data_IF_042553686066
#
_entry.id   IF_042553686066
#
_cell.length_a   1.000
_cell.length_b   1.000
_cell.length_c   1.000
_cell.angle_alpha   90.00
_cell.angle_beta   90.00
_cell.angle_gamma   90.00
#
_symmetry.space_group_name_H-M   'P 1'
#
loop_
_entity.id
_entity.type
_entity.pdbx_description
1 polymer ?
#
# COMPACT_ATOMS: atom_id res chain seq x y z
N UNK A 1 -21.98 1.86 20.38
CA UNK A 1 -21.30 0.98 19.27
C UNK A 1 -20.97 1.68 18.34
N UNK A 2 -19.90 1.98 17.48
CA UNK A 2 -19.61 2.91 16.13
C UNK A 2 -19.25 2.13 15.03
N UNK A 3 -17.76 1.88 15.52
CA UNK A 3 -16.89 0.48 15.04
C UNK A 3 -16.71 -0.09 15.80
N UNK A 4 -16.79 -1.45 14.82
CA UNK A 4 -15.99 -2.91 15.49
C UNK A 4 -15.04 -3.57 14.48
N UNK A 5 -14.15 -3.67 14.30
CA UNK A 5 -13.43 -4.61 12.98
C UNK A 5 -12.15 -5.58 13.71
N UNK A 6 -12.50 -6.88 12.91
CA UNK A 6 -11.31 -8.14 13.77
C UNK A 6 -10.41 -8.39 12.48
N UNK A 7 -9.36 -8.37 12.68
CA UNK A 7 -8.43 -9.28 11.98
C UNK A 7 -7.93 -10.27 11.97
N UNK A 8 -7.86 -11.17 11.60
CA UNK A 8 -7.57 -12.75 11.75
C UNK A 8 -5.68 -12.83 12.05
N UNK A 9 -4.97 -11.61 11.18
CA UNK A 9 -3.61 -11.13 11.63
C UNK A 9 -3.27 -9.73 11.59
N UNK A 10 -3.06 -8.99 12.29
CA UNK A 10 -2.66 -7.89 13.04
C UNK A 10 -1.22 -7.49 11.78
N UNK A 11 -1.08 -8.61 11.26
CA UNK A 11 0.60 -8.35 10.47
C UNK A 11 -0.14 -7.63 9.27
N UNK A 12 -0.95 -7.83 8.75
CA UNK A 12 -1.87 -7.32 7.67
C UNK A 12 -1.79 -5.72 7.79
N UNK A 13 -2.66 -5.27 8.56
CA UNK A 13 -2.38 -3.87 9.12
C UNK A 13 -1.26 -2.99 9.16
N UNK A 14 -0.28 -3.62 9.94
CA UNK A 14 0.95 -3.58 10.00
C UNK A 14 2.03 -3.11 8.74
N UNK A 15 1.81 -3.87 8.04
CA UNK A 15 2.26 -4.14 6.55
C UNK A 15 2.08 -3.40 5.68
N UNK A 16 0.49 -2.79 5.36
CA UNK A 16 0.00 -1.30 5.19
C UNK A 16 0.41 -0.22 5.88
N UNK A 17 0.50 -0.02 6.75
CA UNK A 17 0.72 1.08 8.07
C UNK A 17 2.39 1.36 7.71
N UNK A 18 3.29 0.25 7.19
CA UNK A 18 4.74 0.42 7.11
C UNK A 18 4.79 0.69 5.88
N UNK A 19 3.82 0.28 4.74
CA UNK A 19 4.16 1.12 3.81
C UNK A 19 4.36 2.51 3.35
N UNK A 20 2.46 3.35 4.23
CA UNK A 20 2.51 4.12 3.68
C UNK A 20 3.18 5.30 4.71
N UNK A 21 3.28 5.00 6.15
CA UNK A 21 4.29 6.02 6.76
C UNK A 21 5.06 6.75 6.45
N UNK A 22 6.00 6.34 5.35
CA UNK A 22 7.16 7.20 5.10
C UNK A 22 6.34 8.15 3.64
N UNK A 23 5.00 8.28 3.59
CA UNK A 23 4.89 8.94 2.82
C UNK A 23 3.74 10.03 3.21
N UNK A 24 2.56 9.41 4.07
CA UNK A 24 1.83 10.20 4.56
C UNK A 24 2.21 10.22 6.63
N UNK A 25 1.88 11.29 7.58
CA UNK A 25 1.88 11.22 8.88
C UNK A 25 0.82 11.05 9.63
N UNK A 26 -0.30 11.75 8.98
CA UNK A 26 -1.29 11.93 9.50
C UNK A 26 -2.42 11.73 8.17
N UNK A 27 -3.49 10.84 8.80
CA UNK A 27 -4.43 10.24 7.90
C UNK A 27 -5.97 9.92 8.29
N UNK A 28 -6.74 10.17 7.59
CA UNK A 28 -8.07 9.70 7.87
C UNK A 28 -8.19 8.37 7.29
N UNK A 29 -8.85 7.80 8.25
CA UNK A 29 -9.65 5.76 8.50
C UNK A 29 -10.93 6.33 8.23
N UNK A 30 -11.47 6.37 6.96
CA UNK A 30 -13.02 6.35 6.94
C UNK A 30 -13.61 4.85 6.88
N UNK A 31 -14.26 4.98 7.74
CA UNK A 31 -14.97 3.63 7.81
C UNK A 31 -16.68 4.15 7.36
N UNK A 32 -16.94 2.52 6.87
CA UNK A 32 -18.43 2.56 6.48
C UNK A 32 -18.74 0.86 6.32
N UNK A 33 -20.24 0.68 6.06
CA UNK A 33 -20.38 -0.96 6.13
C UNK A 33 -19.70 -1.41 5.08
N UNK A 34 -18.75 -1.00 3.96
CA UNK A 34 -18.27 -1.96 3.33
C UNK A 34 -16.47 -1.68 3.82
N UNK A 35 -16.13 -1.35 4.60
CA UNK A 35 -14.88 -1.31 5.26
C UNK A 35 -14.22 -0.38 5.44
N UNK A 36 -12.99 -0.73 5.49
CA UNK A 36 -12.06 0.70 5.78
C UNK A 36 -11.01 1.28 4.37
N UNK A 37 -11.57 3.11 4.24
CA UNK A 37 -10.40 3.50 3.28
C UNK A 37 -9.70 4.41 3.84
N UNK A 38 -8.61 4.66 3.07
CA UNK A 38 -7.74 5.86 3.50
C UNK A 38 -7.59 6.63 2.18
N UNK A 39 -7.21 8.24 1.85
CA UNK A 39 -6.75 9.09 0.65
C UNK A 39 -5.91 9.87 1.51
N UNK A 40 -4.81 9.58 1.06
CA UNK A 40 -3.51 10.93 1.58
C UNK A 40 -2.77 11.49 0.08
N UNK A 41 -2.31 12.46 0.26
CA UNK A 41 -0.89 13.17 -0.47
C UNK A 41 0.31 12.98 0.55
N UNK A 42 0.97 13.26 -0.05
CA UNK A 42 2.11 13.08 0.82
C UNK A 42 2.28 14.47 0.66
N UNK A 43 3.62 14.99 1.72
CA UNK A 43 4.16 16.66 1.73
C UNK A 43 4.52 17.44 1.24
N UNK A 44 4.57 16.77 -0.46
CA UNK A 44 4.58 17.42 -1.42
C UNK A 44 3.37 17.65 -3.04
N UNK A 45 2.69 16.82 -2.39
CA UNK A 45 1.45 16.84 -3.24
C UNK A 45 1.49 16.42 -4.76
N UNK A 46 2.96 15.16 -4.53
CA UNK A 46 2.87 14.56 -6.01
C UNK A 46 2.95 13.33 -5.53
N UNK A 47 2.51 12.23 -4.83
CA UNK A 47 2.09 11.22 -4.71
C UNK A 47 0.96 11.10 -3.34
N UNK A 48 -0.34 10.19 -4.49
CA UNK A 48 -1.47 9.81 -3.55
C UNK A 48 -0.99 8.57 -3.28
N UNK A 49 -1.55 8.47 -1.91
CA UNK A 49 -2.01 7.27 -1.50
C UNK A 49 -3.29 6.69 -1.28
N UNK A 50 -3.78 5.61 -2.06
CA UNK A 50 -5.45 5.18 -1.80
C UNK A 50 -5.25 3.78 -0.94
N UNK A 51 -5.76 3.79 0.02
CA UNK A 51 -5.78 2.25 0.74
C UNK A 51 -7.56 2.21 0.62
N UNK A 52 -7.88 0.55 0.04
CA UNK A 52 -9.28 0.18 0.34
C UNK A 52 -8.88 -1.36 1.22
N UNK A 53 -9.49 -1.50 2.07
CA UNK A 53 -9.86 -2.22 2.71
C UNK A 53 -11.55 -2.81 3.08
N UNK A 54 -11.58 -3.79 2.11
CA UNK A 54 -13.04 -3.83 2.44
C UNK A 54 -13.51 -5.44 3.51
N UNK A 55 -15.05 -5.31 3.79
CA UNK A 55 -15.63 -5.93 5.24
C UNK A 55 -14.71 -7.63 4.91
N UNK A 56 -14.16 -8.08 3.89
CA UNK A 56 -14.16 -9.03 3.38
C UNK A 56 -12.74 -9.53 4.00
N UNK A 57 -11.45 -8.51 4.20
CA UNK A 57 -10.24 -8.78 4.84
C UNK A 57 -10.68 -8.98 6.19
N UNK A 58 -11.73 -8.96 7.17
CA UNK A 58 -11.73 -8.90 8.21
C UNK A 58 -12.17 -10.33 8.50
N UNK A 59 -12.34 -10.83 10.31
CA UNK A 59 -13.33 -11.84 10.47
C UNK A 59 -14.20 -11.50 10.57
N UNK A 60 -14.65 -10.04 11.62
CA UNK A 60 -16.09 -9.96 12.12
C UNK A 60 -15.60 -8.41 11.55
N UNK A 61 -17.10 -7.44 10.87
CA UNK A 61 -16.36 -6.07 10.47
C UNK A 61 -17.92 -5.77 11.04
N UNK A 62 -18.28 -4.43 11.64
CA UNK A 62 -19.51 -3.96 12.02
C UNK A 62 -19.26 -2.20 12.17
N UNK A 63 -19.85 -1.40 11.27
CA UNK A 63 -19.56 -0.06 11.28
C UNK A 63 -21.23 0.39 10.99
N UNK A 64 -21.67 0.69 12.16
CA UNK A 64 -22.76 1.39 12.50
C UNK A 64 -23.46 2.60 12.06
N UNK A 65 -22.26 3.59 11.98
CA UNK A 65 -22.13 5.24 10.88
C UNK A 65 -21.37 5.27 10.63
N UNK A 66 -20.93 5.61 9.48
CA UNK A 66 -19.75 6.30 8.70
C UNK A 66 -19.31 7.09 9.38
N UNK A 67 -17.89 7.10 9.47
CA UNK A 67 -17.02 7.66 10.73
C UNK A 67 -15.52 7.79 10.05
N UNK A 68 -15.30 9.14 10.26
CA UNK A 68 -13.60 9.16 9.88
C UNK A 68 -12.92 9.25 11.22
N UNK A 69 -11.74 8.48 11.31
CA UNK A 69 -10.79 8.35 12.31
C UNK A 69 -8.95 8.55 12.25
N UNK A 70 -9.10 9.88 12.20
CA UNK A 70 -7.88 10.79 12.09
C UNK A 70 -6.86 10.24 13.49
N UNK A 71 -6.16 9.72 12.59
CA UNK A 71 -4.91 8.92 13.47
C UNK A 71 -3.47 9.63 12.37
N UNK A 72 -2.36 9.60 13.52
CA UNK A 72 -1.22 9.82 13.40
C UNK A 72 -0.54 8.49 13.23
N UNK A 73 -0.01 7.87 11.80
CA UNK A 73 0.51 6.62 11.37
C UNK A 73 1.79 6.66 12.09
N UNK A 74 2.76 7.57 12.16
CA UNK A 74 3.68 6.84 13.34
C UNK A 74 3.18 6.58 14.59
N UNK A 75 2.64 6.87 15.17
CA UNK A 75 2.01 6.53 16.71
C UNK A 75 0.90 4.99 16.12
N UNK A 76 0.12 4.62 15.34
CA UNK A 76 -0.27 3.55 14.99
C UNK A 76 0.87 2.37 14.57
N UNK A 77 2.08 2.73 13.69
CA UNK A 77 2.96 1.93 13.71
C UNK A 77 4.13 0.93 14.72
N UNK A 78 3.66 2.25 15.98
CA UNK A 78 4.39 1.82 17.42
C UNK A 78 3.38 0.66 17.79
N UNK A 79 2.00 0.87 18.24
CA UNK A 79 1.07 0.49 18.45
C UNK A 79 1.32 -1.40 17.81
N UNK A 80 1.06 -1.23 16.35
CA UNK A 80 1.28 -2.15 15.67
C UNK A 80 2.58 -3.27 15.64
N UNK A 81 3.81 -2.84 16.18
CA UNK A 81 4.85 -3.11 16.30
C UNK A 81 4.87 -3.82 17.58
N UNK A 82 4.08 -3.79 18.31
CA UNK A 82 3.73 -4.45 19.55
C UNK A 82 2.95 -5.83 19.82
N UNK A 83 2.19 -6.06 18.20
CA UNK A 83 1.85 -7.27 18.16
C UNK A 83 2.86 -7.83 17.01
N UNK A 84 2.63 -9.42 17.39
CA UNK A 84 3.48 -10.56 16.94
C UNK A 84 2.81 -11.14 15.89
N UNK A 85 3.24 -11.28 14.85
CA UNK A 85 3.21 -12.05 13.41
C UNK A 85 1.96 -12.45 13.52
N UNK A 86 1.51 -13.20 14.43
CA UNK A 86 0.49 -14.10 14.42
C UNK A 86 -0.73 -13.52 15.64
N UNK A 87 -0.63 -12.30 15.93
CA UNK A 87 -1.44 -12.13 16.72
C UNK A 87 -2.81 -11.29 16.00
N UNK A 88 -3.84 -11.80 16.36
CA UNK A 88 -5.30 -11.20 15.87
C UNK A 88 -5.58 -9.37 16.19
N UNK A 89 -6.12 -9.09 15.94
CA UNK A 89 -6.08 -7.57 15.98
C UNK A 89 -7.83 -7.15 15.45
N UNK A 90 -7.91 -6.39 17.38
CA UNK A 90 -9.58 -5.84 17.39
C UNK A 90 -9.52 -4.22 16.94
N UNK A 91 -9.94 -3.67 16.15
CA UNK A 91 -10.10 -1.65 16.45
C UNK A 91 -11.42 -1.74 16.96
N UNK A 92 -11.63 -1.03 18.02
CA UNK A 92 -12.82 -0.86 18.36
C UNK A 92 -12.96 0.96 18.60
N UNK A 93 -14.15 1.52 18.35
CA UNK A 93 -14.42 2.82 18.53
C UNK A 93 -15.68 2.89 19.06
N UNK A 94 -16.07 3.72 19.87
CA UNK A 94 -17.29 4.34 20.43
C UNK A 94 -17.07 5.73 20.25
N UNK A 95 -19.05 5.65 19.68
CA UNK A 95 -19.46 7.03 18.84
C UNK A 95 -18.58 8.21 19.65
N UNK A 96 -18.37 9.34 19.48
CA UNK A 96 -18.06 10.47 19.50
C UNK A 96 -16.79 10.50 21.20
N UNK A 97 -16.01 8.92 20.81
CA UNK A 97 -14.67 9.00 21.26
C UNK A 97 -13.39 9.81 21.20
N UNK A 98 -12.53 10.18 21.36
CA UNK A 98 -11.64 10.87 21.43
C UNK A 98 -10.31 9.87 21.16
N UNK A 99 -10.46 8.70 20.99
CA UNK A 99 -9.65 7.74 21.59
C UNK A 99 -10.05 6.47 20.66
N UNK A 100 -9.41 5.58 19.15
CA UNK A 100 -9.16 4.47 19.41
C UNK A 100 -9.27 3.89 19.86
N UNK A 101 -9.64 2.42 20.19
CA UNK A 101 -9.07 1.11 20.79
C UNK A 101 -8.90 -0.25 19.71
N UNK A 102 -7.28 -0.47 20.22
CA UNK A 102 -6.57 -1.78 19.68
C UNK A 102 -5.86 -2.70 20.47
N UNK A 103 -7.07 -3.37 20.22
CA UNK A 103 -6.61 -4.72 21.23
C UNK A 103 -6.23 -6.00 20.52
N UNK A 104 -4.91 -6.25 20.59
CA UNK A 104 -3.91 -7.28 20.22
C UNK A 104 -4.17 -8.92 20.84
N UNK A 105 -4.64 -9.73 20.11
CA UNK A 105 -4.60 -11.05 21.00
C UNK A 105 -3.87 -12.47 20.50
N UNK A 106 -2.98 -12.48 21.36
CA UNK A 106 -2.35 -14.09 21.22
C UNK A 106 -3.00 -15.26 21.52
N UNK A 107 -3.23 -16.38 20.63
CA UNK A 107 -3.80 -17.29 20.96
C UNK A 107 -2.59 -18.50 21.09
N UNK A 108 -1.43 -18.04 21.49
CA UNK A 108 -0.49 -18.97 21.67
C UNK A 108 0.08 -18.80 23.07
N UNK A 109 -0.31 -17.57 23.68
CA UNK A 109 0.58 -16.79 24.55
C UNK A 109 -0.97 -16.46 25.90
N UNK A 110 -2.15 -17.13 25.49
CA UNK A 110 -3.25 -16.26 25.86
C UNK A 110 -2.96 -14.86 26.70
N UNK A 111 -2.64 -13.89 25.74
CA UNK A 111 -2.38 -12.90 26.14
C UNK A 111 -2.94 -11.73 25.03
N UNK A 112 -3.99 -10.73 26.15
CA UNK A 112 -4.47 -9.93 25.79
C UNK A 112 -3.60 -8.18 25.80
N UNK A 113 -3.26 -7.67 24.89
CA UNK A 113 -2.92 -6.14 24.80
C UNK A 113 -3.82 -5.06 23.98
N UNK A 114 -3.75 -4.18 25.68
CA UNK A 114 -5.26 -3.15 24.85
C UNK A 114 -4.55 -1.54 25.09
N UNK A 115 -4.61 -1.25 23.45
CA UNK A 115 -3.60 0.33 23.80
C UNK A 115 -4.80 1.35 23.24
N UNK A 116 -5.10 2.27 23.88
CA UNK A 116 -5.58 3.72 23.29
C UNK A 116 -4.86 4.60 22.41
N UNK A 117 -5.18 4.81 21.29
CA UNK A 117 -4.64 5.85 20.62
C UNK A 117 -5.64 7.26 20.85
N UNK A 118 -4.86 8.20 20.50
CA UNK A 118 -5.42 9.10 20.35
C UNK A 118 -5.85 9.77 19.25
N UNK A 119 -7.23 10.40 18.84
CA UNK A 119 -7.70 10.72 17.41
C UNK A 119 -7.26 12.15 17.25
N UNK A 120 -7.46 12.71 16.28
CA UNK A 120 -7.29 14.02 15.79
C UNK A 120 -7.99 14.50 15.00
N UNK A 121 -8.42 15.43 14.77
CA UNK A 121 -9.13 16.30 13.49
C UNK A 121 -8.54 16.33 12.53
N UNK A 122 -8.20 15.61 11.27
CA UNK A 122 -7.66 15.81 9.82
C UNK A 122 -8.89 16.63 9.01
N UNK A 123 -8.59 17.67 8.50
CA UNK A 123 -9.05 17.78 7.30
C UNK A 123 -8.60 17.33 6.31
N UNK A 124 -9.65 16.91 5.52
CA UNK A 124 -9.35 16.07 4.11
C UNK A 124 -10.13 16.52 2.88
N UNK A 125 -9.78 17.10 1.96
CA UNK A 125 -10.17 16.65 0.57
C UNK A 125 -10.54 15.49 -0.24
N UNK A 126 -11.91 15.17 0.00
CA UNK A 126 -11.99 13.91 -0.76
C UNK A 126 -11.93 13.96 -2.42
N UNK A 127 -10.34 13.44 -3.14
CA UNK A 127 -10.47 13.31 -4.28
C UNK A 127 -11.00 12.33 -5.07
N UNK A 128 -11.50 12.79 -5.93
CA UNK A 128 -11.77 11.54 -7.36
C UNK A 128 -10.78 10.80 -7.73
N UNK A 129 -10.41 9.81 -7.76
CA UNK A 129 -9.60 9.02 -8.69
C UNK A 129 -10.33 8.81 -9.82
N UNK A 130 -9.64 9.44 -10.78
CA UNK A 130 -10.40 9.07 -12.47
C UNK A 130 -9.87 8.02 -13.17
N UNK A 131 -10.49 7.02 -13.50
CA UNK A 131 -10.30 5.86 -14.23
C UNK A 131 -9.19 6.36 -15.53
N UNK A 132 -7.93 5.55 -15.12
CA UNK A 132 -7.19 5.68 -15.97
C UNK A 132 -7.28 4.67 -17.08
N UNK A 133 -6.52 5.00 -18.16
CA UNK A 133 -6.21 3.78 -19.12
C UNK A 133 -4.56 3.98 -19.21
N UNK A 134 -4.51 2.96 -19.47
CA UNK A 134 -3.01 2.80 -18.80
C UNK A 134 -2.81 2.23 -20.28
N UNK A 135 -1.56 2.59 -20.95
CA UNK A 135 -1.46 2.10 -22.62
C UNK A 135 -0.46 0.86 -22.05
N UNK A 136 0.22 0.23 -20.94
CA UNK A 136 1.06 -0.32 -20.39
C UNK A 136 0.39 -1.18 -19.13
N UNK A 137 -0.30 -2.06 -18.94
CA UNK A 137 -0.56 -2.68 -17.43
C UNK A 137 0.44 -4.03 -17.66
N UNK A 138 1.58 -4.15 -16.52
CA UNK A 138 2.90 -5.04 -16.14
C UNK A 138 2.30 -5.84 -14.82
N UNK A 139 2.69 -6.82 -15.03
CA UNK A 139 2.32 -7.32 -13.41
C UNK A 139 3.67 -8.35 -13.13
N UNK A 140 4.09 -7.57 -12.38
CA UNK A 140 5.51 -8.31 -11.70
C UNK A 140 5.71 -8.73 -10.60
N UNK A 141 6.61 -9.32 -10.35
CA UNK A 141 7.16 -10.25 -8.47
C UNK A 141 7.41 -8.82 -7.58
N UNK A 142 6.91 -8.75 -6.43
CA UNK A 142 6.95 -7.00 -5.47
C UNK A 142 8.11 -7.13 -5.28
N UNK A 143 9.04 -8.58 -4.90
CA UNK A 143 10.00 -8.45 -4.14
C UNK A 143 11.10 -7.82 -4.90
N UNK A 144 11.08 -9.13 -6.49
CA UNK A 144 12.23 -8.42 -7.08
C UNK A 144 12.09 -6.65 -8.26
N UNK A 145 10.72 -6.01 -8.11
CA UNK A 145 10.67 -4.83 -8.32
C UNK A 145 11.36 -3.67 -6.94
N UNK A 146 10.86 -4.70 -5.72
CA UNK A 146 11.45 -3.59 -4.65
C UNK A 146 13.24 -3.62 -5.00
N UNK A 147 13.57 -5.14 -4.76
CA UNK A 147 15.04 -5.14 -5.05
C UNK A 147 15.61 -4.15 -6.32
N UNK A 148 15.02 -3.90 -7.44
CA UNK A 148 15.57 -2.89 -8.34
C UNK A 148 15.06 -1.74 -8.15
N UNK A 149 14.60 -1.50 -7.55
CA UNK A 149 14.36 0.26 -6.77
C UNK A 149 15.27 0.43 -6.00
N UNK A 150 15.90 -0.32 -4.97
CA UNK A 150 17.03 0.15 -3.93
C UNK A 150 17.82 0.02 -4.67
N UNK A 151 17.91 -0.76 -5.39
CA UNK A 151 19.82 -1.91 -6.48
C UNK A 151 20.29 0.16 -6.67
N UNK A 152 18.95 0.25 -7.86
CA UNK A 152 19.26 1.41 -8.69
C UNK A 152 18.85 2.70 -8.38
N UNK A 153 18.83 3.12 -7.03
CA UNK A 153 18.63 3.88 -6.36
C UNK A 153 20.09 4.67 -5.65
N UNK A 154 20.94 3.74 -5.81
CA UNK A 154 22.15 3.52 -5.40
C UNK A 154 22.97 4.30 -6.47
N UNK A 155 22.72 4.42 -8.13
CA UNK A 155 23.37 4.86 -9.22
C UNK A 155 22.56 6.64 -9.27
N UNK A 156 21.30 6.68 -9.11
CA UNK A 156 20.71 8.13 -9.21
C UNK A 156 19.67 8.14 -8.43
N UNK A 157 18.86 9.26 -8.95
CA UNK A 157 17.37 9.78 -8.32
C UNK A 157 16.37 9.66 -9.60
N UNK A 158 16.61 9.47 -10.51
CA UNK A 158 15.75 9.32 -11.60
C UNK A 158 15.85 8.03 -11.99
N UNK A 159 14.51 7.32 -12.30
CA UNK A 159 14.36 6.34 -13.28
C UNK A 159 13.84 6.01 -14.11
N UNK A 160 14.39 6.09 -15.61
CA UNK A 160 13.38 5.53 -16.91
C UNK A 160 12.77 4.37 -16.59
N UNK A 161 11.70 4.12 -16.91
CA UNK A 161 11.27 3.06 -17.01
C UNK A 161 10.36 2.86 -18.60
N UNK A 162 10.55 1.93 -19.54
CA UNK A 162 10.32 1.36 -20.84
C UNK A 162 9.65 0.48 -20.47
N UNK A 163 8.66 0.18 -20.90
CA UNK A 163 8.04 -0.83 -21.52
C UNK A 163 7.31 -1.44 -22.64
N UNK A 164 7.46 -2.31 -23.17
CA UNK A 164 7.36 -2.59 -24.77
C UNK A 164 6.73 -4.05 -24.55
N UNK A 165 6.19 -4.69 -25.62
CA UNK A 165 6.32 -6.35 -25.82
C UNK A 165 7.19 -6.99 -25.27
N UNK A 166 8.60 -6.41 -25.47
CA UNK A 166 10.04 -7.57 -25.05
C UNK A 166 10.45 -7.49 -23.87
N UNK A 167 9.18 -6.24 -23.12
CA UNK A 167 9.44 -6.70 -21.68
C UNK A 167 9.29 -5.62 -20.68
N UNK A 168 9.47 -5.10 -19.82
CA UNK A 168 9.39 -3.84 -18.70
C UNK A 168 11.17 -3.46 -18.78
N UNK A 169 12.10 -2.20 -19.11
CA UNK A 169 12.87 -1.98 -18.40
C UNK A 169 13.23 -1.17 -17.55
N UNK A 170 14.07 -1.32 -16.56
CA UNK A 170 14.08 -0.17 -15.46
C UNK A 170 15.82 0.36 -15.25
N UNK A 171 15.82 1.93 -16.02
CA UNK A 171 17.38 1.99 -16.27
C UNK A 171 18.02 3.74 -15.35
N UNK A 172 18.31 3.69 -15.07
CA UNK A 172 19.07 4.67 -14.44
C UNK A 172 20.45 5.18 -14.43
N UNK A 173 21.10 6.80 -14.88
CA UNK A 173 22.07 7.10 -15.40
C UNK A 173 22.50 8.60 -14.19
N UNK A 174 23.55 8.03 -13.60
CA UNK A 174 23.79 9.11 -12.58
C UNK A 174 25.73 9.45 -12.87
N UNK A 175 25.95 10.13 -11.41
CA UNK A 175 27.34 9.89 -11.12
C UNK A 175 28.39 9.18 -11.24
N UNK A 176 28.05 8.14 -10.73
CA UNK A 176 28.55 7.04 -10.60
C UNK A 176 28.72 5.84 -11.96
N UNK A 177 27.68 6.19 -12.60
CA UNK A 177 27.80 4.82 -14.21
C UNK A 177 26.08 4.48 -14.14
N UNK A 178 26.04 4.02 -15.02
CA UNK A 178 24.54 3.66 -15.27
C UNK A 178 24.21 2.27 -14.45
N UNK A 179 22.79 2.02 -14.31
CA UNK A 179 22.35 0.72 -14.09
C UNK A 179 21.06 0.64 -15.07
N UNK A 180 20.64 -0.83 -15.78
CA UNK A 180 19.84 -1.45 -16.31
C UNK A 180 19.29 -2.99 -15.50
N UNK A 181 17.96 -2.64 -15.47
CA UNK A 181 17.82 -4.20 -15.88
C UNK A 181 16.16 -4.29 -16.36
N UNK A 182 16.61 -5.42 -16.91
CA UNK A 182 14.99 -5.69 -17.61
C UNK A 182 14.45 -6.94 -17.15
N UNK A 183 13.28 -6.98 -17.19
CA UNK A 183 12.38 -7.97 -16.86
C UNK A 183 11.34 -8.86 -18.38
N UNK A 184 12.06 -9.38 -18.81
CA UNK A 184 11.26 -10.38 -19.88
C UNK A 184 9.71 -10.83 -19.05
N UNK A 185 8.73 -11.10 -20.54
CA UNK A 185 7.32 -12.09 -20.15
C UNK A 185 7.58 -13.54 -19.80
N UNK A 186 7.25 -13.74 -18.80
CA UNK A 186 7.94 -15.40 -18.29
C UNK A 186 6.29 -15.51 -17.54
N UNK A 187 5.61 -17.02 -17.86
CA UNK A 187 4.62 -18.10 -17.10
C UNK A 187 5.28 -18.45 -15.89
N UNK A 188 4.30 -18.82 -14.65
CA UNK A 188 4.53 -19.13 -13.84
C UNK A 188 4.05 -19.31 -12.75
N UNK A 189 3.29 -20.61 -12.22
CA UNK A 189 2.67 -20.76 -11.64
C UNK A 189 2.14 -19.96 -10.48
N UNK A 190 3.19 -19.23 -10.07
CA UNK A 190 3.08 -18.70 -8.49
C UNK A 190 3.17 -17.22 -8.83
N UNK A 191 2.59 -16.19 -8.31
CA UNK A 191 2.57 -15.02 -8.80
C UNK A 191 4.05 -14.36 -8.29
N UNK A 192 4.93 -14.59 -7.46
CA UNK A 192 6.25 -14.18 -6.95
C UNK A 192 7.37 -14.44 -8.25
N UNK A 193 6.57 -15.38 -8.98
CA UNK A 193 7.69 -15.60 -10.32
C UNK A 193 7.16 -15.36 -11.74
N UNK A 194 5.80 -14.73 -11.57
CA UNK A 194 5.22 -14.75 -13.12
C UNK A 194 5.69 -13.25 -13.19
N UNK A 195 5.88 -12.86 -14.87
CA UNK A 195 5.87 -11.41 -15.09
C UNK A 195 5.14 -11.51 -16.22
N UNK A 196 3.73 -10.44 -16.33
CA UNK A 196 2.85 -10.53 -17.38
C UNK A 196 2.80 -9.00 -17.98
N UNK A 197 2.82 -8.72 -18.74
CA UNK A 197 2.64 -7.34 -19.67
C UNK A 197 1.74 -7.36 -20.82
N UNK A 198 0.49 -6.25 -20.30
CA UNK A 198 -0.38 -6.24 -20.96
C UNK A 198 -0.12 -4.60 -21.58
N UNK A 199 0.37 -4.62 -23.42
CA UNK A 199 0.90 -3.33 -23.92
C UNK A 199 0.21 -3.12 -25.44
N UNK A 200 -0.62 -2.09 -25.28
CA UNK A 200 -1.62 -1.49 -26.42
C UNK A 200 -0.66 -0.51 -27.15
N UNK A 201 0.59 -0.13 -26.24
CA UNK A 201 1.66 0.96 -26.97
C UNK A 201 2.29 1.24 -25.83
N UNK A 202 4.33 1.30 -26.64
CA UNK A 202 4.90 1.49 -25.79
C UNK A 202 4.71 1.97 -24.97
N UNK A 203 5.32 2.83 -23.83
CA UNK A 203 5.59 3.58 -22.67
C UNK A 203 7.14 4.17 -22.49
N UNK A 204 7.95 5.04 -22.39
CA UNK A 204 8.36 5.66 -21.94
C UNK A 204 8.62 6.78 -20.77
N UNK A 205 8.61 6.91 -19.95
CA UNK A 205 8.41 7.59 -18.62
C UNK A 205 9.61 7.17 -17.70
N UNK A 206 9.89 8.83 -16.93
CA UNK A 206 10.76 8.83 -16.22
C UNK A 206 10.50 9.25 -14.87
N UNK A 207 10.52 8.89 -13.44
CA UNK A 207 9.70 8.94 -12.17
C UNK A 207 11.02 9.31 -10.97
N UNK A 208 10.99 10.01 -10.33
CA UNK A 208 11.81 10.31 -9.04
C UNK A 208 11.94 8.96 -7.99
N UNK A 209 13.49 8.28 -7.98
CA UNK A 209 13.56 6.55 -7.28
C UNK A 209 12.60 6.61 -6.04
N UNK A 210 12.96 8.11 -5.39
CA UNK A 210 12.73 8.23 -3.72
C UNK A 210 11.56 7.96 -3.77
N UNK A 211 10.00 8.17 -4.51
CA UNK A 211 8.98 7.44 -4.61
C UNK A 211 9.02 5.92 -4.70
N UNK A 212 9.65 5.90 -5.79
CA UNK A 212 9.34 4.18 -6.11
C UNK A 212 9.77 3.26 -5.09
N UNK A 213 10.98 3.63 -4.40
CA UNK A 213 11.62 3.20 -3.26
C UNK A 213 10.28 2.94 -2.11
N UNK A 214 9.61 4.24 -1.60
CA UNK A 214 8.83 3.93 -0.74
C UNK A 214 7.43 3.44 -1.05
N UNK A 215 7.09 3.08 -2.23
CA UNK A 215 6.00 2.49 -2.72
C UNK A 215 6.27 0.79 -2.81
N UNK A 216 7.72 0.90 -3.50
CA UNK A 216 8.01 -0.78 -3.29
C UNK A 216 7.84 -0.99 -2.21
N UNK A 217 8.11 -0.78 -0.51
CA UNK A 217 7.78 -0.94 0.61
C UNK A 217 6.63 -1.98 0.72
N UNK A 218 5.28 -1.43 -0.23
CA UNK A 218 4.39 -2.85 -0.32
C UNK A 218 4.63 -4.26 -0.75
N UNK A 219 5.91 -4.30 -1.18
CA UNK A 219 6.07 -5.88 -1.33
C UNK A 219 5.75 -7.15 -0.40
N UNK A 220 5.91 -6.40 0.72
CA UNK A 220 4.96 -7.64 1.55
C UNK A 220 3.83 -8.15 2.21
N UNK A 221 2.99 -7.13 1.46
CA UNK A 221 1.97 -7.52 1.04
C UNK A 221 1.15 -8.33 0.01
N UNK A 222 1.57 -8.27 -0.76
CA UNK A 222 1.53 -9.42 -1.88
C UNK A 222 2.56 -10.06 -2.78
N UNK A 223 2.77 -11.11 -3.42
CA UNK A 223 3.68 -11.98 -4.09
C UNK A 223 3.97 -10.65 -5.48
N UNK A 224 2.50 -10.00 -6.00
CA UNK A 224 2.93 -9.16 -7.11
C UNK A 224 2.45 -7.70 -6.82
N UNK A 225 3.28 -7.07 -7.91
CA UNK A 225 2.88 -5.75 -8.13
C UNK A 225 2.08 -5.47 -9.42
N UNK A 226 1.32 -4.26 -9.30
CA UNK A 226 0.89 -3.79 -10.55
C UNK A 226 1.25 -2.79 -11.17
N UNK A 227 2.05 -2.18 -12.12
CA UNK A 227 2.40 -1.05 -12.43
C UNK A 227 1.24 -1.03 -14.03
N UNK A 228 0.69 0.28 -13.67
CA UNK A 228 0.13 1.03 -14.80
C UNK A 228 1.47 1.89 -15.41
N UNK A 229 1.34 2.48 -16.21
CA UNK A 229 2.25 3.28 -17.38
C UNK A 229 1.13 3.84 -18.75
N UNK A 230 1.40 5.31 -18.49
CA UNK A 230 0.93 6.45 -19.91
C UNK A 230 1.58 7.06 -19.91
N UNK A 231 1.80 7.95 -21.48
CA UNK A 231 2.55 8.74 -21.57
C UNK A 231 2.12 10.47 -21.01
N UNK A 232 0.85 10.31 -19.86
CA UNK A 232 0.15 11.82 -19.77
C UNK A 232 -0.60 10.69 -18.77
N UNK A 233 -0.23 9.97 -17.91
CA UNK A 233 -0.97 9.37 -16.55
C UNK A 233 -0.10 9.20 -15.47
N UNK A 234 -0.30 9.71 -14.45
CA UNK A 234 0.39 9.41 -13.18
C UNK A 234 0.80 7.45 -13.19
N UNK A 235 2.26 7.33 -12.67
CA UNK A 235 2.15 5.95 -12.29
C UNK A 235 1.57 5.51 -11.76
N UNK A 236 0.65 4.28 -11.82
CA UNK A 236 0.24 3.53 -10.40
C UNK A 236 0.89 2.53 -10.48
N UNK A 237 0.94 2.12 -9.09
CA UNK A 237 1.50 1.19 -8.35
C UNK A 237 0.62 0.61 -7.65
N UNK A 238 0.32 -0.93 -7.48
CA UNK A 238 -0.81 -1.51 -6.97
C UNK A 238 -0.69 -2.52 -6.26
N UNK A 239 -0.94 -3.10 -4.95
CA UNK A 239 -0.74 -3.81 -4.32
C UNK A 239 -1.64 -4.14 -3.98
N UNK A 240 -2.23 -5.38 -4.27
CA UNK A 240 -3.51 -6.33 -3.19
C UNK A 240 -3.27 -6.54 -2.08
N UNK A 241 -4.60 -6.99 -1.06
CA UNK A 241 -4.35 -7.19 -0.03
C UNK A 241 -4.68 -8.95 0.35
N UNK A 242 -3.64 -9.55 0.10
CA UNK A 242 -4.04 -11.08 0.10
C UNK A 242 -4.22 -11.51 -1.11
N UNK A 243 -5.29 -11.07 -1.11
CA UNK A 243 -6.70 -11.27 -2.49
C UNK A 243 -7.21 -10.22 -2.72
N UNK A 244 -7.04 -10.14 -4.44
CA UNK A 244 -8.46 -9.28 -4.68
C UNK A 244 -9.65 -8.43 -4.43
N UNK A 245 -10.15 -9.15 -3.25
CA UNK A 245 -11.41 -9.43 -3.04
C UNK A 245 -11.39 -8.79 -1.59
N UNK A 246 -10.14 -8.71 -0.73
CA UNK A 246 -9.58 -8.12 0.12
C UNK A 246 -9.43 -6.64 0.23
N UNK A 247 -9.29 -5.87 -1.00
CA UNK A 247 -8.73 -4.89 -1.51
C UNK A 247 -7.30 -4.51 -1.95
N UNK A 248 -7.02 -3.41 -1.51
CA UNK A 248 -5.56 -2.92 -2.37
C UNK A 248 -4.93 -1.64 -1.48
N UNK A 249 -3.63 -1.19 -1.71
CA UNK A 249 -3.22 -0.33 -1.37
C UNK A 249 -2.59 -0.06 -2.79
N UNK A 250 -2.36 1.56 -3.50
CA UNK A 250 -2.18 2.34 -4.42
C UNK A 250 -1.96 3.46 -4.61
#
# INVERSE_FOLDING_TARGET
MALEAHLQQAALLKKVVDAMKDLCKDVNFDCSEKGLQVQSMDSSHVALVSLLLRESAFAEFKCDRPTSLGMNVDSLAKILKMCGPNDSLKLKWRADADTVNFQCESGEEDRIADFDLKLMQIESEHMEIPEQQYKVAAKLPSAEFQKICRDLKEFGETMQVKASKEGITFSVQGDVGAGNVMLKPREAEKPEEKVSLTVHEPVTATFALRYLVNFAKAAPLCGAVELGLGPDAPLLVKYDLETTDNGHVQ
#
